data_IF_336151331365
#
_entry.id   IF_336151331365
#
_cell.length_a   1.000
_cell.length_b   1.000
_cell.length_c   1.000
_cell.angle_alpha   90.00
_cell.angle_beta   90.00
_cell.angle_gamma   90.00
#
_symmetry.space_group_name_H-M   'P 1'
#
loop_
_entity.id
_entity.type
_entity.pdbx_description
1 polymer ?
#
# COMPACT_ATOMS: atom_id res chain seq x y z
N UNK A 1 -1.80 -30.20 -16.01
CA UNK A 1 -0.71 -29.94 -15.54
C UNK A 1 -1.37 -28.78 -14.06
N UNK A 2 -0.73 -29.32 -13.32
CA UNK A 2 -1.16 -28.43 -11.73
C UNK A 2 0.33 -27.13 -11.44
N UNK A 3 -0.64 -25.71 -11.75
CA UNK A 3 0.00 -24.90 -11.25
C UNK A 3 1.13 -25.00 -9.60
N UNK A 4 2.48 -25.38 -9.80
CA UNK A 4 3.27 -25.37 -9.31
C UNK A 4 3.07 -24.06 -8.48
N UNK A 5 2.54 -22.93 -8.72
CA UNK A 5 2.60 -21.86 -7.92
C UNK A 5 1.52 -20.68 -7.56
N UNK A 6 1.20 -21.12 -6.36
CA UNK A 6 -0.43 -20.19 -6.03
C UNK A 6 0.02 -18.87 -6.37
N UNK A 7 0.01 -17.81 -6.89
CA UNK A 7 -0.38 -16.28 -6.99
C UNK A 7 -1.28 -15.94 -5.57
N UNK A 8 -0.69 -14.80 -5.07
CA UNK A 8 -1.66 -14.36 -4.58
C UNK A 8 -2.94 -14.02 -4.95
N UNK A 9 -2.52 -13.36 -6.39
CA UNK A 9 -4.02 -13.28 -6.81
C UNK A 9 -5.13 -14.04 -7.15
N UNK A 10 -4.68 -15.47 -7.41
CA UNK A 10 -5.31 -16.82 -7.41
C UNK A 10 -6.06 -17.28 -6.51
N UNK A 11 -5.47 -17.17 -4.89
CA UNK A 11 -5.54 -17.04 -3.86
C UNK A 11 -6.74 -16.22 -3.64
N UNK A 12 -6.42 -15.05 -3.69
CA UNK A 12 -7.78 -13.81 -3.49
C UNK A 12 -9.19 -13.87 -4.34
N UNK A 13 -9.08 -14.43 -5.77
CA UNK A 13 -9.97 -14.80 -6.27
C UNK A 13 -10.94 -15.80 -5.89
N UNK A 14 -10.11 -17.17 -5.66
CA UNK A 14 -10.64 -18.10 -5.22
C UNK A 14 -11.09 -17.91 -3.62
N UNK A 15 -10.91 -17.67 -2.90
CA UNK A 15 -11.08 -16.73 -1.53
C UNK A 15 -12.63 -15.37 -1.49
N UNK A 16 -12.76 -14.69 -2.12
CA UNK A 16 -13.14 -13.84 -2.48
C UNK A 16 -14.38 -13.85 -3.61
N UNK A 17 -13.90 -14.40 -4.85
CA UNK A 17 -14.74 -14.55 -5.58
C UNK A 17 -14.57 -13.57 -7.08
N UNK A 18 -14.11 -12.61 -6.80
CA UNK A 18 -13.86 -11.54 -7.51
C UNK A 18 -12.37 -10.85 -7.54
N UNK A 19 -11.89 -9.75 -8.15
CA UNK A 19 -10.85 -9.25 -8.37
C UNK A 19 -10.42 -8.54 -7.46
N UNK A 20 -9.83 -8.57 -6.06
CA UNK A 20 -9.28 -7.69 -4.83
C UNK A 20 -8.13 -7.00 -5.37
N UNK A 21 -8.38 -5.18 -4.89
CA UNK A 21 -7.44 -4.62 -5.13
C UNK A 21 -7.07 -3.55 -3.61
N UNK A 22 -6.05 -3.46 -3.67
CA UNK A 22 -5.17 -2.76 -2.69
C UNK A 22 -5.55 -1.32 -2.60
N UNK A 23 -6.24 -0.61 -1.54
CA UNK A 23 -6.33 0.71 -0.78
C UNK A 23 -4.88 1.38 -0.53
N UNK A 24 -4.02 2.19 -0.89
CA UNK A 24 -2.85 2.19 -0.32
C UNK A 24 -3.24 3.09 0.94
N UNK A 25 -2.37 3.06 2.08
CA UNK A 25 -2.95 4.36 3.30
C UNK A 25 -2.13 4.31 3.85
N UNK A 26 -1.54 5.56 4.70
CA UNK A 26 -0.94 6.20 5.21
C UNK A 26 -1.80 6.61 6.57
N UNK A 27 -0.51 5.97 8.12
CA UNK A 27 -1.17 5.97 9.51
C UNK A 27 -0.59 7.07 9.98
N UNK A 28 0.38 7.75 9.08
CA UNK A 28 1.07 8.80 10.15
C UNK A 28 2.27 8.59 10.63
N UNK A 29 3.09 7.48 10.30
CA UNK A 29 3.62 6.54 11.32
C UNK A 29 5.21 7.22 10.87
N UNK A 30 6.01 7.25 11.74
CA UNK A 30 7.54 7.63 10.87
C UNK A 30 8.62 6.20 10.89
N UNK A 31 9.55 6.77 9.89
CA UNK A 31 10.54 5.38 10.17
C UNK A 31 11.66 5.73 10.86
N UNK A 32 11.78 4.59 11.77
CA UNK A 32 13.24 4.74 12.67
C UNK A 32 14.88 5.01 12.15
N UNK A 33 14.88 4.98 10.45
CA UNK A 33 15.34 4.98 9.79
C UNK A 33 16.03 6.00 9.44
N UNK A 34 14.97 6.78 9.07
CA UNK A 34 14.33 8.55 8.35
C UNK A 34 14.93 9.62 9.64
N UNK A 35 13.94 9.15 10.55
CA UNK A 35 13.62 9.97 11.72
C UNK A 35 14.97 10.49 12.61
N UNK A 36 15.95 9.73 12.21
CA UNK A 36 17.50 10.06 13.06
C UNK A 36 17.88 8.98 14.62
N UNK A 37 16.17 8.05 14.71
CA UNK A 37 16.32 7.11 16.01
C UNK A 37 17.58 6.27 15.58
N UNK A 38 17.67 5.46 14.59
CA UNK A 38 18.31 4.28 13.87
C UNK A 38 19.58 4.62 13.15
N UNK A 39 19.34 5.72 12.06
CA UNK A 39 20.32 6.12 11.08
C UNK A 39 19.25 7.23 10.57
N UNK A 40 20.15 8.16 9.87
CA UNK A 40 19.63 9.21 9.27
C UNK A 40 19.86 8.35 7.91
N UNK A 41 18.37 9.39 6.77
CA UNK A 41 18.81 9.48 5.19
C UNK A 41 17.73 8.43 4.72
N UNK A 42 17.61 7.23 5.46
CA UNK A 42 16.64 6.38 5.26
C UNK A 42 17.73 4.76 4.78
N UNK A 43 16.52 3.93 4.41
CA UNK A 43 17.35 2.30 3.70
C UNK A 43 18.11 2.59 2.63
N UNK A 44 18.76 2.09 1.94
CA UNK A 44 19.50 2.62 0.24
C UNK A 44 18.55 1.73 -0.28
N UNK A 45 17.50 1.41 0.01
CA UNK A 45 16.46 0.89 -0.84
C UNK A 45 15.44 1.64 -0.98
N UNK A 46 14.92 2.40 0.09
CA UNK A 46 13.70 3.56 0.14
C UNK A 46 13.37 4.28 -0.88
N UNK A 47 12.97 4.68 -2.14
CA UNK A 47 12.90 5.92 -2.29
C UNK A 47 13.00 6.95 -1.46
N UNK A 48 12.84 8.50 -1.62
CA UNK A 48 12.50 9.75 -0.98
C UNK A 48 11.56 9.80 0.35
N UNK A 49 10.30 9.53 -0.06
CA UNK A 49 9.10 9.13 0.59
C UNK A 49 8.81 8.24 1.46
N UNK A 50 10.05 6.69 1.77
CA UNK A 50 10.14 6.13 2.33
C UNK A 50 8.90 4.38 1.68
N UNK A 51 8.06 4.02 3.14
CA UNK A 51 6.93 3.47 2.99
C UNK A 51 5.84 3.54 1.83
N UNK A 52 5.67 5.62 1.99
CA UNK A 52 4.76 6.41 1.71
C UNK A 52 4.28 5.82 -0.21
N UNK A 53 3.02 5.76 -0.27
CA UNK A 53 2.34 5.43 -1.57
C UNK A 53 2.25 6.94 -2.54
N UNK A 54 2.53 7.43 -3.12
CA UNK A 54 2.81 8.49 -3.93
C UNK A 54 1.29 9.02 -4.18
N UNK A 55 0.40 7.90 -4.36
CA UNK A 55 -1.42 8.43 -4.82
C UNK A 55 -1.72 9.00 -3.26
N UNK A 56 -0.90 8.82 -2.03
CA UNK A 56 -1.98 9.49 -0.55
C UNK A 56 -1.93 10.44 -0.53
N UNK A 57 -2.89 11.61 -0.17
CA UNK A 57 -2.85 12.75 0.43
C UNK A 57 -2.47 12.12 1.94
N UNK A 58 -1.56 12.70 2.78
CA UNK A 58 -0.99 12.26 4.17
C UNK A 58 -1.47 13.22 4.81
N UNK A 59 -2.12 14.43 4.57
CA UNK A 59 -3.36 15.33 5.36
C UNK A 59 -4.75 14.50 5.96
N UNK A 60 -4.73 13.98 5.14
CA UNK A 60 -6.31 13.35 5.34
C UNK A 60 -6.44 11.95 6.43
N UNK A 61 -7.72 12.40 7.10
CA UNK A 61 -8.13 11.17 8.14
C UNK A 61 -7.82 9.58 6.91
N UNK A 62 -7.48 8.35 7.61
CA UNK A 62 -7.54 7.01 8.08
C UNK A 62 -9.06 6.70 6.11
N UNK A 63 -10.12 7.24 7.03
CA UNK A 63 -11.45 7.21 6.42
C UNK A 63 -11.01 7.80 5.17
N UNK A 64 -11.16 8.88 5.43
CA UNK A 64 -11.07 9.93 3.70
C UNK A 64 -10.42 9.39 2.79
N UNK A 65 -8.52 8.90 3.45
CA UNK A 65 -7.84 8.27 2.41
C UNK A 65 -8.38 6.76 1.36
N UNK A 66 -9.24 6.50 2.60
CA UNK A 66 -9.86 5.23 2.15
C UNK A 66 -10.46 4.99 0.80
N UNK A 67 -11.86 5.95 1.68
CA UNK A 67 -13.11 6.16 0.67
C UNK A 67 -12.14 7.13 -0.64
N UNK A 68 -11.41 7.97 -0.28
CA UNK A 68 -10.24 8.15 -1.89
C UNK A 68 -9.78 7.53 -2.71
N UNK A 69 -9.70 6.40 -1.90
CA UNK A 69 -9.02 5.71 -2.68
C UNK A 69 -9.31 4.31 -3.42
N UNK A 70 -10.60 3.80 -2.58
CA UNK A 70 -11.43 3.26 -3.59
C UNK A 70 -12.66 3.82 -4.49
N UNK A 71 -12.88 5.01 -4.49
CA UNK A 71 -13.34 5.58 -5.79
C UNK A 71 -12.32 6.32 -6.84
N UNK A 72 -10.90 6.10 -6.52
CA UNK A 72 -9.99 6.01 -7.14
C UNK A 72 -9.48 4.89 -8.43
N UNK A 73 -9.71 3.61 -7.61
CA UNK A 73 -9.77 2.43 -7.82
C UNK A 73 -10.79 1.68 -8.99
N UNK A 74 -11.77 1.98 -8.30
CA UNK A 74 -13.49 1.81 -9.16
C UNK A 74 -13.35 2.84 -11.04
N UNK A 75 -12.92 3.60 -10.68
CA UNK A 75 -12.78 4.80 -12.03
C UNK A 75 -12.08 4.08 -12.83
N UNK A 76 -10.92 3.66 -12.43
CA UNK A 76 -9.90 3.28 -13.25
C UNK A 76 -9.97 1.79 -13.56
N UNK A 77 -10.95 0.88 -12.60
CA UNK A 77 -10.81 -0.69 -13.39
C UNK A 77 -12.17 -1.11 -12.93
#
# INVERSE_FOLDING_TARGET
MSELYRSFNQYLRETFGERVYRVPLDAGFTCPNRDGFKTFGGCTFCDERGSGAPTIKTALSIKSQMSSGMARIRKRF
#
